data_IF_700903328889
#
_entry.id   IF_700903328889
#
_cell.length_a   1.000
_cell.length_b   1.000
_cell.length_c   1.000
_cell.angle_alpha   90.00
_cell.angle_beta   90.00
_cell.angle_gamma   90.00
#
_symmetry.space_group_name_H-M   'P 1'
#
loop_
_entity.id
_entity.type
_entity.pdbx_description
1 polymer ?
#
# COMPACT_ATOMS: atom_id res chain seq x y z
N UNK A 1 -19.62 -5.02 -3.49
CA UNK A 1 -20.47 -3.68 -3.82
C UNK A 1 -19.32 -3.40 -5.01
N UNK A 2 -19.81 -2.93 -6.08
CA UNK A 2 -19.70 -2.51 -7.20
C UNK A 2 -18.66 -1.22 -7.01
N UNK A 3 -17.32 -1.28 -7.33
CA UNK A 3 -16.43 -0.17 -6.81
C UNK A 3 -16.71 1.21 -7.74
N UNK A 4 -16.96 1.82 -7.10
CA UNK A 4 -17.45 3.19 -7.63
C UNK A 4 -16.64 4.18 -8.45
N UNK A 5 -17.02 4.02 -9.82
CA UNK A 5 -15.52 4.71 -10.53
C UNK A 5 -15.14 6.02 -9.75
N UNK A 6 -13.48 6.10 -9.80
CA UNK A 6 -12.88 6.97 -8.89
C UNK A 6 -12.69 7.76 -9.47
N UNK A 7 -12.92 9.38 -9.50
CA UNK A 7 -12.89 10.63 -9.68
C UNK A 7 -11.79 11.34 -9.18
N UNK A 8 -11.07 10.41 -8.38
CA UNK A 8 -9.60 10.82 -7.88
C UNK A 8 -9.01 11.11 -9.15
N UNK A 9 -7.81 11.98 -9.01
CA UNK A 9 -6.69 12.03 -10.15
C UNK A 9 -5.49 10.99 -9.45
N UNK A 10 -5.17 10.25 -10.74
CA UNK A 10 -3.97 9.39 -10.65
C UNK A 10 -2.34 10.22 -10.08
N UNK A 11 -2.26 10.24 -9.14
CA UNK A 11 -1.28 10.60 -8.39
C UNK A 11 0.18 10.18 -9.52
N UNK A 12 1.04 11.51 -9.42
CA UNK A 12 2.61 10.92 -10.45
C UNK A 12 3.79 10.33 -9.50
N UNK A 13 4.16 9.40 -10.21
CA UNK A 13 5.36 8.82 -9.78
C UNK A 13 5.95 9.70 -8.86
N UNK A 14 6.31 10.70 -9.12
CA UNK A 14 7.10 12.02 -8.58
C UNK A 14 6.45 11.96 -7.24
N UNK A 15 5.52 12.91 -7.35
CA UNK A 15 4.71 12.90 -5.90
C UNK A 15 5.09 11.69 -4.92
N UNK A 16 4.85 10.46 -5.30
CA UNK A 16 5.00 9.71 -4.32
C UNK A 16 6.66 9.21 -3.64
N UNK A 17 7.32 9.20 -4.33
CA UNK A 17 8.23 9.00 -4.30
C UNK A 17 8.76 10.35 -3.57
N UNK A 18 8.62 11.67 -3.59
CA UNK A 18 8.84 12.76 -2.14
C UNK A 18 8.28 12.67 -1.27
N UNK A 19 7.24 12.12 -1.35
CA UNK A 19 6.53 11.55 0.26
C UNK A 19 7.60 10.45 0.75
N UNK A 20 8.03 9.72 0.03
CA UNK A 20 8.91 8.64 0.85
C UNK A 20 10.29 8.63 1.07
N UNK A 21 10.45 9.59 0.12
CA UNK A 21 11.95 10.10 0.34
C UNK A 21 12.05 11.28 1.47
N UNK A 22 11.42 12.08 1.43
CA UNK A 22 10.69 13.20 2.52
C UNK A 22 10.52 12.27 4.23
N UNK A 23 10.18 10.88 4.00
CA UNK A 23 9.91 10.03 5.08
C UNK A 23 11.15 9.54 5.60
N UNK A 24 12.00 9.06 4.16
CA UNK A 24 13.11 8.81 5.34
C UNK A 24 14.32 9.89 5.37
N UNK A 25 14.47 11.21 4.99
CA UNK A 25 14.74 12.40 5.49
C UNK A 25 14.11 12.68 7.33
N UNK A 26 13.00 11.92 7.70
CA UNK A 26 12.22 12.94 8.63
C UNK A 26 12.71 11.35 9.67
N UNK A 27 12.90 10.28 9.32
CA UNK A 27 13.76 9.03 10.31
C UNK A 27 14.78 9.38 10.62
N UNK A 28 16.16 9.98 9.53
CA UNK A 28 16.96 9.91 9.49
C UNK A 28 17.40 11.42 10.56
N UNK A 29 16.54 12.08 11.18
CA UNK A 29 16.61 13.45 12.26
C UNK A 29 15.79 12.76 13.28
N UNK A 30 15.19 11.56 13.39
CA UNK A 30 14.32 11.63 15.09
C UNK A 30 12.80 11.74 14.73
N UNK A 31 12.69 12.07 14.00
CA UNK A 31 11.08 13.00 13.70
C UNK A 31 10.11 11.64 13.02
N UNK A 32 9.59 10.74 14.21
CA UNK A 32 8.97 9.42 14.17
C UNK A 32 7.39 10.45 13.84
N UNK A 33 7.08 11.30 13.99
CA UNK A 33 5.28 11.82 13.68
C UNK A 33 5.89 12.32 12.29
N UNK A 34 6.35 12.94 11.60
CA UNK A 34 6.13 13.57 10.19
C UNK A 34 6.72 12.13 9.64
N UNK A 35 7.29 11.47 10.22
CA UNK A 35 7.42 10.19 9.22
C UNK A 35 6.36 9.30 9.20
N UNK A 36 5.97 9.03 10.00
CA UNK A 36 4.58 8.66 10.48
C UNK A 36 3.16 9.03 9.25
N UNK A 37 3.22 10.57 9.59
CA UNK A 37 2.25 11.30 8.14
C UNK A 37 2.52 11.07 6.69
N UNK A 38 4.17 11.17 6.70
CA UNK A 38 4.43 10.99 5.21
C UNK A 38 3.69 9.59 4.71
N UNK A 39 4.18 8.58 5.24
CA UNK A 39 4.22 7.34 4.84
C UNK A 39 2.71 7.06 4.90
N UNK A 40 1.73 7.43 5.93
CA UNK A 40 0.56 7.29 5.76
C UNK A 40 -0.30 8.16 4.50
N UNK A 41 0.35 9.22 4.33
CA UNK A 41 0.03 9.90 3.13
C UNK A 41 0.24 9.83 1.64
N UNK A 42 1.40 8.89 1.49
CA UNK A 42 1.54 8.11 0.38
C UNK A 42 0.48 7.05 0.39
N UNK A 43 0.51 6.02 1.41
CA UNK A 43 -0.90 5.12 1.25
C UNK A 43 -2.03 5.51 0.93
N UNK A 44 -2.24 6.45 1.00
CA UNK A 44 -3.38 7.18 1.51
C UNK A 44 -4.04 7.75 -0.20
N UNK A 45 -2.94 8.30 -0.94
CA UNK A 45 -2.69 8.71 -2.43
C UNK A 45 -2.80 6.90 -3.46
N UNK A 46 -2.26 6.51 -2.47
CA UNK A 46 -2.11 5.03 -3.69
C UNK A 46 -3.17 4.38 -3.24
N UNK A 47 -4.49 4.65 -2.67
CA UNK A 47 -5.68 3.66 -2.14
C UNK A 47 -6.55 3.80 -3.59
N UNK A 48 -6.75 2.55 -3.52
CA UNK A 48 -8.50 2.19 -4.70
C UNK A 48 -7.54 2.27 -6.50
N UNK A 49 -8.35 2.32 -7.43
CA UNK A 49 -7.86 2.37 -8.77
C UNK A 49 -6.90 3.39 -9.21
N UNK A 50 -6.43 4.69 -8.89
CA UNK A 50 -5.74 5.32 -8.90
C UNK A 50 -4.90 5.59 -8.64
N UNK A 51 -4.33 4.78 -7.48
CA UNK A 51 -3.01 4.14 -7.17
C UNK A 51 -2.64 2.57 -8.03
N UNK A 52 -3.49 2.03 -8.17
CA UNK A 52 -3.33 1.12 -9.33
C UNK A 52 -2.96 1.53 -10.44
N UNK A 53 -3.28 2.35 -11.06
CA UNK A 53 -3.39 3.04 -12.36
C UNK A 53 -1.71 4.04 -12.37
N UNK A 54 -1.60 4.71 -11.48
CA UNK A 54 0.10 5.29 -11.07
C UNK A 54 1.16 4.38 -11.22
N UNK A 55 0.75 3.08 -10.75
CA UNK A 55 1.70 1.51 -10.80
C UNK A 55 1.73 0.86 -11.93
N UNK A 56 0.58 0.69 -13.16
CA UNK A 56 0.50 -0.04 -13.92
C UNK A 56 1.40 0.25 -14.81
N UNK A 57 2.37 -1.44 -15.19
CA UNK A 57 3.23 -1.05 -15.93
C UNK A 57 4.50 0.04 -15.48
N UNK A 58 4.95 0.28 -14.98
CA UNK A 58 5.61 1.14 -14.14
C UNK A 58 6.69 0.30 -12.85
N UNK A 59 7.24 -0.63 -13.40
CA UNK A 59 8.35 -1.73 -12.57
C UNK A 59 9.06 -0.66 -11.63
N UNK A 60 9.39 0.20 -12.53
CA UNK A 60 10.46 1.18 -11.96
C UNK A 60 9.80 2.25 -10.66
N UNK A 61 8.97 2.22 -10.36
CA UNK A 61 7.96 3.00 -9.41
C UNK A 61 8.26 2.38 -8.56
N UNK A 62 7.24 0.80 -9.16
CA UNK A 62 7.38 -0.37 -7.99
C UNK A 62 8.65 -0.68 -7.71
N UNK A 63 9.74 -1.02 -8.18
CA UNK A 63 10.91 -0.97 -7.55
C UNK A 63 11.45 0.04 -6.51
N UNK A 64 11.38 1.40 -7.31
CA UNK A 64 12.30 2.47 -6.43
C UNK A 64 11.09 2.64 -5.21
N UNK A 65 9.43 2.15 -5.02
CA UNK A 65 9.02 2.36 -3.98
C UNK A 65 9.24 0.97 -2.61
N UNK A 66 9.91 0.00 -3.21
CA UNK A 66 10.06 -1.48 -2.35
C UNK A 66 11.10 -0.82 -1.71
N UNK A 67 12.16 -0.36 -2.61
CA UNK A 67 13.39 -0.31 -1.69
C UNK A 67 13.56 0.95 -1.04
N UNK A 68 12.69 2.25 -0.63
CA UNK A 68 11.90 3.23 0.41
C UNK A 68 11.58 2.24 1.56
N UNK A 69 10.38 1.97 1.03
CA UNK A 69 9.28 0.73 2.44
C UNK A 69 10.46 -0.11 3.24
N UNK A 70 11.46 -0.89 2.36
CA UNK A 70 12.26 -1.73 3.30
C UNK A 70 13.75 -0.55 3.78
N UNK A 71 13.87 0.30 3.58
CA UNK A 71 14.49 1.15 4.52
C UNK A 71 13.74 1.96 5.56
N UNK A 72 12.73 1.83 4.93
CA UNK A 72 11.55 2.75 6.52
C UNK A 72 11.35 1.62 7.60
N UNK A 73 11.27 0.52 7.37
CA UNK A 73 11.15 -0.59 7.69
C UNK A 73 11.92 -0.58 8.95
N UNK A 74 13.20 -0.49 8.63
CA UNK A 74 14.19 -1.05 9.37
C UNK A 74 14.44 0.44 10.35
N UNK A 75 14.24 1.84 9.64
CA UNK A 75 14.33 3.12 10.49
C UNK A 75 13.22 2.72 11.59
N UNK A 76 12.02 2.51 11.33
CA UNK A 76 10.67 2.09 12.14
C UNK A 76 11.32 1.25 13.42
N UNK A 77 11.61 0.19 12.95
CA UNK A 77 12.21 -0.82 13.83
C UNK A 77 13.55 -0.41 14.97
N UNK A 78 14.15 0.13 14.36
CA UNK A 78 14.94 0.53 15.02
C UNK A 78 14.82 1.81 15.98
N UNK A 79 13.64 2.30 15.66
CA UNK A 79 13.14 3.45 16.63
C UNK A 79 12.34 2.43 17.89
N UNK A 80 11.38 1.13 17.59
CA UNK A 80 10.49 0.44 18.32
C UNK A 80 11.51 0.31 19.68
N UNK A 81 12.68 -0.40 18.98
CA UNK A 81 13.67 -1.34 19.81
C UNK A 81 14.36 -0.05 20.56
N UNK A 82 14.80 1.42 20.15
CA UNK A 82 15.55 2.12 21.21
C UNK A 82 13.91 2.68 22.55
N UNK A 83 13.10 2.49 22.07
CA UNK A 83 11.76 3.14 23.11
C UNK A 83 12.28 1.74 24.00
N UNK A 84 11.57 0.46 23.46
CA UNK A 84 11.75 -0.67 24.63
C UNK A 84 12.74 -0.88 25.24
N UNK A 85 14.48 -0.23 25.33
CA UNK A 85 15.20 -0.18 25.97
C UNK A 85 15.06 0.73 27.05
N UNK A 86 14.61 2.04 26.96
CA UNK A 86 14.39 3.10 27.70
C UNK A 86 12.84 3.10 28.27
N UNK A 87 12.07 1.80 28.18
CA UNK A 87 10.82 1.75 28.93
C UNK A 87 10.99 1.59 30.33
N UNK A 88 12.14 1.68 30.87
CA UNK A 88 12.18 1.71 32.57
C UNK A 88 11.26 3.20 33.22
N UNK A 89 11.05 4.18 31.97
CA UNK A 89 10.66 5.72 32.84
C UNK A 89 9.73 5.47 31.51
N UNK A 90 8.37 5.10 32.21
CA UNK A 90 7.25 5.27 30.65
C UNK A 90 6.50 6.73 31.10
N UNK A 91 6.63 7.17 30.23
CA UNK A 91 6.47 8.70 29.86
C UNK A 91 5.38 8.72 29.00
N UNK A 92 4.61 10.04 29.10
CA UNK A 92 3.69 10.63 27.63
C UNK A 92 4.45 10.62 26.40
N UNK A 93 5.21 10.78 26.33
CA UNK A 93 6.13 11.12 25.40
C UNK A 93 6.50 9.62 24.61
N UNK A 94 6.61 8.96 25.66
CA UNK A 94 7.26 7.81 25.12
C UNK A 94 5.97 6.41 24.53
N UNK A 95 4.57 6.87 25.24
CA UNK A 95 3.45 6.15 24.99
C UNK A 95 2.89 7.34 23.02
N UNK A 96 3.11 8.46 23.00
CA UNK A 96 2.78 9.24 21.41
C UNK A 96 3.82 8.73 20.87
N UNK A 97 5.11 8.39 21.01
CA UNK A 97 6.22 7.87 19.90
C UNK A 97 5.71 6.54 20.00
N UNK A 98 5.27 5.70 20.41
CA UNK A 98 4.48 4.32 20.39
C UNK A 98 3.58 4.29 19.21
N UNK A 99 2.84 4.94 19.33
CA UNK A 99 1.45 5.43 18.53
C UNK A 99 1.70 5.65 17.09
N UNK A 100 2.84 6.68 17.04
CA UNK A 100 3.02 6.90 15.68
C UNK A 100 4.02 5.59 15.01
N UNK A 101 4.79 4.82 15.97
CA UNK A 101 5.65 3.91 15.36
C UNK A 101 4.50 2.94 14.66
N UNK A 102 3.67 3.04 15.06
CA UNK A 102 2.50 1.58 15.33
C UNK A 102 2.01 2.09 13.68
N UNK A 103 1.32 3.67 13.58
CA UNK A 103 0.74 4.13 13.25
C UNK A 103 1.71 4.00 11.63
N UNK A 104 3.31 3.97 11.32
CA UNK A 104 4.09 4.07 10.61
C UNK A 104 4.51 2.68 10.08
N UNK A 105 3.98 1.98 10.77
CA UNK A 105 4.32 0.42 11.00
C UNK A 105 2.68 -0.65 10.17
N UNK A 106 1.73 -0.16 10.07
CA UNK A 106 0.60 0.05 9.66
C UNK A 106 0.44 0.11 7.66
N UNK A 107 1.09 1.47 7.92
CA UNK A 107 1.31 2.37 6.33
C UNK A 107 2.16 1.43 5.63
N UNK A 108 3.10 1.06 6.23
CA UNK A 108 4.15 0.76 5.63
C UNK A 108 3.56 -0.58 5.16
N UNK A 109 3.16 -1.69 6.09
CA UNK A 109 2.09 -2.99 5.98
C UNK A 109 1.57 -2.58 5.24
N UNK A 110 0.61 -1.56 4.66
CA UNK A 110 -0.98 -1.62 3.49
C UNK A 110 0.30 -1.00 2.33
N UNK A 111 1.33 -0.59 2.17
CA UNK A 111 2.06 -0.22 1.14
C UNK A 111 2.29 -1.44 0.48
N UNK A 112 3.00 -2.24 1.37
CA UNK A 112 4.03 -3.45 0.69
C UNK A 112 2.86 -4.76 0.21
N UNK A 113 2.09 -4.79 1.26
CA UNK A 113 0.97 -5.99 0.91
C UNK A 113 -0.32 -5.90 0.23
N UNK A 114 -1.03 -4.48 0.26
CA UNK A 114 -1.95 -4.12 -0.34
C UNK A 114 -1.28 -3.20 -1.62
N UNK A 115 -0.94 -2.53 -1.85
CA UNK A 115 -0.49 -1.52 -2.64
C UNK A 115 0.21 -2.01 -3.88
N UNK A 116 1.58 -2.77 -3.28
CA UNK A 116 2.70 -3.02 -4.15
C UNK A 116 1.67 -4.43 -4.71
N UNK A 117 1.58 -5.40 -4.05
CA UNK A 117 1.50 -6.37 -4.10
C UNK A 117 0.32 -6.08 -5.21
N UNK A 118 -1.21 -5.64 -5.13
CA UNK A 118 -1.98 -5.64 -6.05
C UNK A 118 -1.54 -5.23 -7.27
N UNK A 119 -0.90 -4.19 -7.48
CA UNK A 119 -0.96 -3.68 -8.45
C UNK A 119 0.11 -4.55 -9.56
N UNK A 120 1.43 -4.94 -8.86
CA UNK A 120 1.95 -6.78 -9.37
C UNK A 120 1.26 -7.84 -10.38
N UNK A 121 0.16 -8.29 -9.14
CA UNK A 121 -0.84 -9.46 -9.52
C UNK A 121 -2.05 -9.21 -10.45
N UNK A 122 -2.09 -7.40 -10.78
CA UNK A 122 -3.27 -6.80 -11.38
C UNK A 122 -2.12 -7.26 -12.97
N UNK A 123 -1.27 -6.37 -13.18
CA UNK A 123 -0.57 -6.65 -14.14
C UNK A 123 0.09 -7.82 -14.67
N UNK A 124 0.10 -8.50 -13.40
CA UNK A 124 0.20 -10.52 -14.18
C UNK A 124 -1.21 -10.94 -14.72
N UNK A 125 -2.09 -10.40 -14.17
CA UNK A 125 -3.67 -10.88 -14.65
C UNK A 125 -3.65 -10.16 -16.31
N UNK A 126 -4.07 -9.28 -16.28
CA UNK A 126 -4.11 -8.12 -17.67
C UNK A 126 -2.82 -8.21 -18.36
N UNK A 127 -1.75 -8.25 -18.19
CA UNK A 127 -0.23 -8.23 -19.10
C UNK A 127 -0.40 -7.33 -19.81
N UNK A 128 0.80 -7.09 -20.27
CA UNK A 128 1.66 -5.95 -20.76
C UNK A 128 0.55 -5.13 -22.07
N UNK A 129 0.53 -3.64 -21.67
CA UNK A 129 -0.19 -2.93 -22.75
C UNK A 129 -1.86 -3.19 -22.89
N UNK A 130 -2.00 -3.77 -21.37
CA UNK A 130 -3.62 -3.67 -21.20
C UNK A 130 -4.49 -2.55 -21.03
N UNK A 131 -5.66 -2.23 -21.79
CA UNK A 131 -6.36 -1.19 -21.43
C UNK A 131 -6.88 -0.82 -20.14
N UNK A 132 -7.08 0.62 -19.91
CA UNK A 132 -6.96 1.44 -18.38
C UNK A 132 -8.42 0.34 -17.58
N UNK A 133 -9.64 -0.14 -18.79
CA UNK A 133 -10.37 -0.56 -18.32
C UNK A 133 -10.46 -2.03 -17.85
N UNK A 134 -9.95 -2.90 -18.80
CA UNK A 134 -9.45 -4.24 -18.26
C UNK A 134 -8.81 -4.22 -16.71
N UNK A 135 -7.71 -2.91 -16.61
CA UNK A 135 -7.15 -2.84 -15.36
C UNK A 135 -7.69 -2.71 -14.57
N UNK A 136 -8.77 -1.96 -14.69
CA UNK A 136 -9.53 -1.95 -13.32
C UNK A 136 -10.73 -3.10 -13.44
N UNK A 137 -10.86 -3.49 -14.17
CA UNK A 137 -11.40 -5.01 -14.42
C UNK A 137 -10.73 -5.80 -13.16
N UNK A 138 -9.75 -6.19 -13.39
CA UNK A 138 -8.53 -7.69 -12.85
C UNK A 138 -8.52 -6.69 -11.65
N UNK A 139 -8.20 -5.55 -11.35
CA UNK A 139 -7.89 -4.76 -10.07
C UNK A 139 -9.37 -5.08 -9.31
N UNK A 140 -10.57 -5.02 -9.39
CA UNK A 140 -11.79 -5.90 -8.59
C UNK A 140 -12.00 -6.84 -8.46
N UNK A 141 -11.45 -7.66 -9.28
CA UNK A 141 -11.25 -8.97 -9.09
C UNK A 141 -9.98 -9.16 -8.18
N UNK A 142 -8.88 -8.40 -8.10
CA UNK A 142 -7.87 -8.76 -7.06
C UNK A 142 -8.38 -8.18 -5.85
N UNK A 143 -9.39 -7.03 -5.51
CA UNK A 143 -9.84 -6.92 -4.31
C UNK A 143 -10.70 -8.05 -3.61
N UNK A 144 -11.80 -8.77 -4.33
CA UNK A 144 -12.35 -9.80 -4.27
C UNK A 144 -11.70 -11.13 -3.72
N UNK A 145 -10.40 -11.45 -4.12
CA UNK A 145 -9.31 -12.48 -3.85
C UNK A 145 -9.03 -11.93 -2.68
N UNK A 146 -8.41 -10.79 -2.28
CA UNK A 146 -7.45 -10.45 -1.32
C UNK A 146 -8.70 -10.97 0.26
N UNK A 147 -10.21 -10.03 -0.28
CA UNK A 147 -11.26 -10.06 0.45
C UNK A 147 -11.16 -11.52 0.87
N UNK A 148 -11.36 -12.62 0.15
CA UNK A 148 -11.62 -13.81 0.66
C UNK A 148 -10.59 -14.59 1.11
N UNK A 149 -8.48 -14.07 1.36
CA UNK A 149 -8.13 -14.94 1.70
C UNK A 149 -7.56 -14.09 3.22
N UNK A 150 -8.54 -13.09 3.51
CA UNK A 150 -8.68 -12.39 4.74
C UNK A 150 -9.93 -13.62 5.71
N UNK A 151 -10.54 -14.24 4.61
CA UNK A 151 -11.72 -14.71 5.12
C UNK A 151 -11.08 -16.48 5.68
N UNK A 152 -10.30 -16.63 4.80
CA UNK A 152 -9.78 -18.03 5.12
C UNK A 152 -9.44 -18.83 6.20
N UNK A 153 -9.28 -17.97 6.88
CA UNK A 153 -9.19 -18.57 8.90
C UNK A 153 -10.43 -19.27 9.27
N UNK A 154 -11.65 -20.05 8.34
CA UNK A 154 -11.99 -21.33 8.21
C UNK A 154 -12.20 -22.43 7.57
N UNK A 155 -11.61 -23.55 7.79
CA UNK A 155 -11.41 -24.74 6.59
C UNK A 155 -12.12 -24.75 5.96
N UNK A 156 -12.19 -24.22 4.81
CA UNK A 156 -13.27 -24.16 3.61
C UNK A 156 -12.42 -24.33 2.62
N UNK A 157 -13.07 -26.20 1.59
CA UNK A 157 -11.91 -26.81 1.25
C UNK A 157 -11.78 -26.01 -0.55
N UNK A 158 -13.36 -24.92 -0.56
CA UNK A 158 -13.42 -23.93 -1.89
C UNK A 158 -14.31 -22.68 -1.49
N UNK A 159 -13.35 -22.10 -2.33
CA UNK A 159 -14.40 -20.31 -2.91
C UNK A 159 -13.93 -20.22 -4.22
N UNK A 160 -15.15 -19.20 -4.31
CA UNK A 160 -15.15 -19.21 -6.11
C UNK A 160 -16.38 -17.51 -5.62
N UNK A 161 -15.54 -16.61 -7.18
CA UNK A 161 -16.03 -15.68 -7.35
C UNK A 161 -16.80 -15.46 -8.40
N UNK A 162 -17.98 -14.41 -9.03
CA UNK A 162 -18.68 -14.65 -10.27
C UNK A 162 -18.47 -13.55 -10.54
N UNK A 163 -18.12 -13.04 -11.80
CA UNK A 163 -17.65 -12.00 -12.77
C UNK A 163 -18.39 -11.90 -13.74
N UNK A 164 -19.06 -10.60 -13.65
CA UNK A 164 -19.97 -10.06 -14.85
C UNK A 164 -19.30 -9.36 -15.71
N UNK A 165 -19.42 -9.90 -16.60
CA UNK A 165 -18.81 -8.86 -18.18
C UNK A 165 -19.75 -8.17 -19.04
N UNK A 166 -19.63 -7.01 -19.10
CA UNK A 166 -20.68 -6.26 -20.09
C UNK A 166 -19.70 -5.49 -20.87
N UNK A 167 -20.54 -5.56 -22.02
CA UNK A 167 -19.81 -4.45 -23.21
C UNK A 167 -18.46 -5.23 -24.14
N UNK A 168 -18.30 -6.39 -23.53
CA UNK A 168 -17.45 -7.27 -24.07
C UNK A 168 -16.86 -7.10 -25.73
N UNK A 169 -17.42 -7.46 -26.39
CA UNK A 169 -17.53 -6.82 -27.93
C UNK A 169 -17.35 -8.72 -28.39
N UNK A 170 -17.13 -9.30 -27.69
CA UNK A 170 -17.29 -10.90 -28.56
C UNK A 170 -18.51 -10.86 -28.96
N UNK A 171 -18.19 -11.72 -30.21
CA UNK A 171 -19.87 -12.48 -30.82
C UNK A 171 -19.68 -13.82 -30.54
#
# INVERSE_FOLDING_TARGET
MLSRKTRRATPTAREILTLLDGALEFGAKGDIDQLAQAVTTADRLLRGDAGQLCMADNHQLTSAMTSRIDQLDAIVSTYEQSIEKSAVLQTESSEHAMQEIIRAKDAIWELRHDRIRTAKLVDALAGQGASESARKGYFSIQQAFSGLDRLEVRGRDSAGIHVLVSNHGLK
#
